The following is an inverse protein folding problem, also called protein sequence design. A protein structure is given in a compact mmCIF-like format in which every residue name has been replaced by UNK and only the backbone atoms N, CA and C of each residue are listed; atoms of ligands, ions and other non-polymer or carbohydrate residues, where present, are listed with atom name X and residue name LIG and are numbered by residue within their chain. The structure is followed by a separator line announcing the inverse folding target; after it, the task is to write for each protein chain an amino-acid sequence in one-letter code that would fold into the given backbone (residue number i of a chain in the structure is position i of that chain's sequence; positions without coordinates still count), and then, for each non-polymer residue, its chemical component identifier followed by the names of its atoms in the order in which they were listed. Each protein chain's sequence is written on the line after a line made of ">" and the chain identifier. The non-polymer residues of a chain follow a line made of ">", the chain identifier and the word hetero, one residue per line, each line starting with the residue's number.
data_IF_205804945291
#
_entry.id   IF_205804945291
#
_cell.length_a   1.000
_cell.length_b   1.000
_cell.length_c   1.000
_cell.angle_alpha   90.00
_cell.angle_beta   90.00
_cell.angle_gamma   90.00
#
_symmetry.space_group_name_H-M   'P 1'
#
loop_
_entity.id
_entity.type
_entity.pdbx_description
1 polymer ?
#
# COMPACT_ATOMS: atom_id res chain seq x y z
N UNK A 1 8.23 2.80 8.31
CA UNK A 1 8.32 3.22 6.61
C UNK A 1 7.44 2.01 5.59
N UNK A 2 6.87 2.35 4.48
CA UNK A 2 6.69 1.98 3.42
C UNK A 2 7.24 1.77 2.12
N UNK A 3 7.69 0.27 1.89
CA UNK A 3 9.19 -0.08 1.15
C UNK A 3 8.26 -0.59 -0.35
N UNK A 4 8.90 -0.15 -1.05
CA UNK A 4 8.09 -0.39 -2.77
C UNK A 4 9.27 -1.35 -3.21
N UNK A 5 9.03 -2.35 -4.15
CA UNK A 5 9.87 -3.20 -5.32
C UNK A 5 9.35 -2.14 -6.57
N UNK A 6 9.22 -2.93 -7.91
CA UNK A 6 8.78 -2.33 -8.65
C UNK A 6 7.21 -1.53 -9.25
N UNK A 7 6.59 -2.49 -8.35
CA UNK A 7 5.26 -2.58 -9.06
C UNK A 7 4.29 -1.06 -8.32
N UNK A 8 4.86 -0.51 -7.73
CA UNK A 8 3.90 0.22 -6.65
C UNK A 8 3.35 -0.16 -5.62
N UNK A 9 3.76 -1.12 -5.22
CA UNK A 9 2.92 -2.43 -4.13
C UNK A 9 4.62 -2.21 -2.60
N UNK A 10 3.28 -1.49 -1.70
CA UNK A 10 3.76 -1.07 -0.45
C UNK A 10 3.72 -1.77 0.57
N UNK A 11 4.61 -2.19 0.91
CA UNK A 11 4.99 -3.15 2.59
C UNK A 11 4.91 -2.28 3.77
N UNK A 12 4.53 -2.54 4.37
CA UNK A 12 5.03 -2.10 6.13
C UNK A 12 6.01 -2.97 6.41
N UNK A 13 7.35 -2.01 6.88
CA UNK A 13 8.73 -2.32 7.41
C UNK A 13 9.20 -1.37 8.56
N UNK A 14 10.15 -1.72 9.03
CA UNK A 14 10.55 -1.02 10.06
C UNK A 14 12.27 -1.09 9.46
N UNK A 15 12.62 -0.25 10.10
CA UNK A 15 13.69 0.81 9.50
C UNK A 15 14.75 -0.10 10.61
N UNK A 16 15.91 -0.75 10.36
CA UNK A 16 17.05 -1.03 11.81
C UNK A 16 18.19 -0.46 11.33
N UNK A 17 18.58 -0.12 10.04
CA UNK A 17 19.95 0.67 10.20
C UNK A 17 19.98 1.17 8.87
N UNK A 18 20.72 2.46 9.06
CA UNK A 18 20.87 3.43 8.10
C UNK A 18 22.43 3.06 7.22
N UNK A 19 22.69 3.01 5.89
CA UNK A 19 23.93 3.52 5.21
C UNK A 19 24.05 4.82 4.25
N UNK A 20 24.77 4.96 3.45
CA UNK A 20 24.83 5.88 2.49
C UNK A 20 23.61 6.12 1.69
N UNK A 21 22.98 5.47 0.41
CA UNK A 21 21.88 5.38 -0.17
C UNK A 21 20.66 4.60 0.16
N UNK A 22 21.49 3.62 1.27
CA UNK A 22 20.36 2.62 1.46
C UNK A 22 20.20 2.43 3.01
N UNK A 23 19.00 1.34 3.02
CA UNK A 23 18.22 1.51 4.59
C UNK A 23 18.19 -0.35 4.28
N UNK A 24 18.29 -0.84 6.47
CA UNK A 24 17.94 -2.54 6.09
C UNK A 24 16.45 -2.07 6.41
N UNK A 25 15.83 -2.69 6.25
CA UNK A 25 14.39 -2.37 6.54
C UNK A 25 13.89 -4.10 7.12
N UNK A 26 13.18 -4.50 8.19
CA UNK A 26 12.60 -5.43 8.66
C UNK A 26 11.03 -5.47 8.08
N UNK A 27 10.56 -6.52 7.84
CA UNK A 27 8.84 -6.32 6.98
C UNK A 27 8.03 -6.85 8.25
N UNK A 28 6.85 -6.50 8.52
CA UNK A 28 5.95 -6.67 9.19
C UNK A 28 5.65 -8.26 9.44
N UNK A 29 5.65 -8.66 10.81
CA UNK A 29 5.56 -10.09 10.95
C UNK A 29 6.41 -11.18 10.15
N UNK A 30 7.83 -10.54 9.91
CA UNK A 30 8.92 -11.64 9.22
C UNK A 30 8.38 -12.12 8.66
N UNK A 31 7.71 -11.66 7.38
CA UNK A 31 6.50 -12.59 6.49
C UNK A 31 8.22 -13.09 5.54
N UNK A 32 9.02 -12.00 5.45
CA UNK A 32 10.34 -12.23 4.41
C UNK A 32 11.64 -11.77 5.04
N UNK A 33 12.73 -12.40 4.88
CA UNK A 33 13.92 -11.86 5.94
C UNK A 33 14.36 -9.95 5.74
N UNK A 34 14.94 -9.45 6.56
CA UNK A 34 15.33 -8.05 6.41
C UNK A 34 16.32 -8.03 5.00
N UNK A 35 15.88 -7.10 4.34
CA UNK A 35 16.48 -6.77 3.42
C UNK A 35 16.83 -5.11 3.35
N UNK A 36 18.19 -5.25 2.47
CA UNK A 36 18.22 -3.92 1.99
C UNK A 36 18.05 -3.69 1.15
N UNK A 37 17.40 -2.16 0.87
CA UNK A 37 16.92 -0.99 0.09
C UNK A 37 17.18 0.23 0.10
N UNK A 38 17.22 1.28 -1.35
CA UNK A 38 17.35 2.21 -1.26
C UNK A 38 16.54 3.66 -0.74
N UNK A 39 16.82 4.31 -0.59
CA UNK A 39 16.50 5.04 0.43
C UNK A 39 15.55 5.84 -0.64
N UNK A 40 15.51 5.66 -1.91
CA UNK A 40 14.22 6.23 -2.60
C UNK A 40 13.34 5.11 -2.92
N UNK A 41 13.34 4.06 -2.41
CA UNK A 41 12.67 2.93 -2.48
C UNK A 41 11.58 2.69 -1.39
N UNK A 42 11.92 3.75 -0.28
CA UNK A 42 11.29 4.24 1.39
C UNK A 42 10.49 5.25 1.14
N UNK A 43 9.08 5.24 1.30
CA UNK A 43 8.60 6.37 1.88
C UNK A 43 8.42 6.53 3.63
N UNK A 44 7.18 7.46 3.55
CA UNK A 44 6.82 7.82 5.55
C UNK A 44 5.45 7.17 5.31
N UNK A 45 4.55 6.21 5.60
CA UNK A 45 3.80 6.24 5.27
C UNK A 45 2.55 7.66 5.46
N UNK A 46 1.29 7.50 4.77
CA UNK A 46 0.34 9.44 5.33
C UNK A 46 0.06 9.51 6.57
N UNK A 47 0.08 10.64 6.64
CA UNK A 47 -0.07 11.24 8.00
C UNK A 47 -2.09 10.66 8.68
N UNK A 48 -1.40 9.99 9.42
CA UNK A 48 -3.30 9.51 10.02
C UNK A 48 -3.67 11.23 10.62
N UNK A 49 -4.88 11.05 10.38
CA UNK A 49 -5.87 12.46 10.28
C UNK A 49 -6.54 13.41 9.30
N UNK A 50 -5.63 13.00 7.82
CA UNK A 50 -6.32 13.96 6.89
C UNK A 50 -8.12 13.05 7.27
N UNK A 51 -8.98 14.31 7.00
CA UNK A 51 -9.84 13.61 6.61
C UNK A 51 -10.41 12.52 5.61
N UNK A 52 -11.05 11.20 5.72
CA UNK A 52 -11.59 10.26 5.21
C UNK A 52 -11.78 10.98 3.78
N UNK A 53 -11.20 10.91 2.56
CA UNK A 53 -11.44 11.65 1.61
C UNK A 53 -12.17 11.18 0.86
N UNK A 54 -12.87 12.03 0.26
CA UNK A 54 -14.36 12.14 -0.54
C UNK A 54 -13.93 11.08 -1.86
N UNK A 55 -14.45 9.72 -1.58
CA UNK A 55 -13.96 9.28 -3.13
C UNK A 55 -15.06 8.93 -4.00
N UNK A 56 -14.19 9.04 -5.44
CA UNK A 56 -15.32 9.05 -6.64
C UNK A 56 -15.25 7.76 -7.56
N UNK A 57 -16.14 7.30 -7.85
CA UNK A 57 -16.30 6.49 -9.15
C UNK A 57 -15.15 6.97 -10.28
N UNK A 58 -13.98 5.48 -10.97
CA UNK A 58 -12.98 6.16 -11.55
C UNK A 58 -11.98 6.69 -11.01
N UNK A 59 -11.60 6.87 -9.75
CA UNK A 59 -10.68 7.73 -9.36
C UNK A 59 -9.59 6.48 -8.94
N UNK A 60 -8.23 6.43 -8.63
CA UNK A 60 -6.94 6.42 -8.92
C UNK A 60 -7.17 6.14 -7.26
N UNK A 61 -6.59 4.88 -6.44
CA UNK A 61 -6.51 4.56 -5.50
C UNK A 61 -5.45 3.77 -4.48
N UNK A 62 -5.13 3.94 -3.41
CA UNK A 62 -4.24 2.50 -2.67
C UNK A 62 -5.06 1.83 -1.93
N UNK A 63 -4.91 0.47 -2.12
CA UNK A 63 -5.97 -0.31 -1.26
C UNK A 63 -5.20 -1.67 -0.51
N UNK A 64 -5.82 -1.78 0.81
CA UNK A 64 -4.56 -2.19 1.45
C UNK A 64 -5.57 -3.85 1.22
N UNK A 65 -4.25 -4.72 0.99
CA UNK A 65 -4.76 -5.79 1.19
C UNK A 65 -3.37 -6.98 0.73
N UNK A 66 -3.74 -8.38 0.62
CA UNK A 66 -2.68 -9.47 0.04
C UNK A 66 -2.71 -9.12 -1.66
N UNK A 67 -1.21 -9.06 -1.99
CA UNK A 67 -1.32 -9.07 -3.33
C UNK A 67 -0.89 -10.87 -3.61
N UNK A 68 -0.44 -11.60 -2.85
CA UNK A 68 -0.19 -12.96 -3.04
C UNK A 68 -0.35 -13.62 -1.65
N UNK A 69 -0.62 -15.09 -2.11
CA UNK A 69 -1.43 -15.45 -0.68
C UNK A 69 0.20 -16.01 0.11
N UNK A 70 1.04 -15.73 -0.69
CA UNK A 70 2.78 -15.72 0.57
C UNK A 70 3.19 -14.05 0.85
N UNK A 71 2.30 -13.37 0.42
CA UNK A 71 3.27 -11.98 0.75
C UNK A 71 2.62 -11.46 1.84
N UNK A 72 3.09 -10.49 2.35
CA UNK A 72 2.10 -9.44 3.67
C UNK A 72 1.73 -9.26 3.39
N UNK A 73 0.37 -8.24 3.55
CA UNK A 73 -0.34 -6.99 3.47
C UNK A 73 0.66 -5.83 3.04
N UNK A 74 -0.12 -5.11 1.90
CA UNK A 74 0.25 -4.04 1.29
C UNK A 74 -0.16 -3.26 1.01
N UNK A 75 -0.02 -2.16 0.75
CA UNK A 75 -0.75 -0.84 -0.28
C UNK A 75 -0.23 -1.12 -1.94
N UNK A 76 -1.49 -1.17 -2.14
CA UNK A 76 -1.18 -1.55 -3.98
C UNK A 76 -2.47 -0.64 -4.77
N UNK A 77 -1.78 -0.02 -5.90
CA UNK A 77 -3.03 0.70 -6.56
C UNK A 77 -4.06 -0.05 -7.24
N UNK A 78 -4.93 0.63 -7.18
CA UNK A 78 -6.47 0.02 -7.69
C UNK A 78 -6.97 1.35 -8.29
N UNK A 79 -8.59 1.33 -9.07
CA UNK A 79 -9.38 2.30 -9.23
C UNK A 79 -10.76 1.64 -9.09
N UNK A 80 -11.03 3.06 -8.22
CA UNK A 80 -12.57 2.42 -7.99
C UNK A 80 -13.57 2.09 -9.03
N UNK A 81 -14.21 1.59 -9.33
CA UNK A 81 -15.28 0.95 -10.15
C UNK A 81 -16.83 1.79 -9.77
N UNK A 82 -17.04 1.02 -8.60
CA UNK A 82 -18.23 1.45 -8.05
C UNK A 82 -18.40 2.01 -6.60
N UNK A 83 -18.95 2.89 -5.81
CA UNK A 83 -19.21 3.37 -4.57
C UNK A 83 -20.93 2.60 -4.07
N UNK A 84 -21.23 2.03 -2.97
CA UNK A 84 -22.23 1.79 -2.42
C UNK A 84 -22.12 1.64 -1.06
N UNK A 85 -22.61 2.83 -0.10
CA UNK A 85 -22.75 2.68 0.69
C UNK A 85 -20.90 2.90 1.67
N UNK A 86 -20.63 2.12 2.38
CA UNK A 86 -19.43 1.76 3.49
C UNK A 86 -18.53 1.20 2.33
N UNK A 87 -18.95 0.26 1.01
CA UNK A 87 -17.90 -0.52 0.31
C UNK A 87 -17.46 0.47 -1.11
N UNK A 88 -16.65 0.25 -1.87
CA UNK A 88 -16.36 -0.07 -2.80
C UNK A 88 -16.12 -0.99 -3.46
N UNK A 89 -16.42 -1.23 -5.16
CA UNK A 89 -15.90 -2.03 -5.91
C UNK A 89 -14.63 -1.18 -6.28
N UNK A 90 -13.61 -2.34 -6.60
CA UNK A 90 -12.03 -2.07 -6.54
C UNK A 90 -11.78 -2.86 -7.95
N UNK A 91 -10.66 -2.09 -9.02
CA UNK A 91 -10.36 -2.91 -9.97
C UNK A 91 -8.93 -2.49 -9.52
N UNK A 92 -7.75 -3.45 -9.48
CA UNK A 92 -6.43 -3.35 -9.34
C UNK A 92 -5.60 -3.72 -10.50
N UNK A 93 -4.32 -3.78 -10.35
CA UNK A 93 -3.72 -3.53 -11.39
C UNK A 93 -3.24 -4.95 -12.59
N UNK A 94 -3.60 -5.58 -12.07
CA UNK A 94 -3.88 -7.32 -12.52
C UNK A 94 -5.63 -7.48 -12.98
N UNK A 95 -6.19 -6.92 -13.23
CA UNK A 95 -7.88 -6.96 -13.61
C UNK A 95 -8.86 -7.71 -12.42
N UNK A 96 -8.54 -7.80 -11.28
CA UNK A 96 -8.95 -8.05 -10.59
C UNK A 96 -9.95 -7.31 -9.51
N UNK A 97 -10.98 -7.69 -9.40
CA UNK A 97 -11.85 -7.33 -8.86
C UNK A 97 -12.23 -7.62 -7.51
N UNK A 98 -12.12 -6.80 -6.64
CA UNK A 98 -12.24 -6.66 -5.05
C UNK A 98 -13.34 -6.17 -4.70
N UNK A 99 -14.30 -6.70 -3.57
CA UNK A 99 -15.01 -5.52 -2.42
C UNK A 99 -14.62 -5.32 -1.41
N UNK A 100 -13.93 -4.10 -0.95
CA UNK A 100 -13.58 -3.43 0.12
C UNK A 100 -14.39 -2.69 1.13
N UNK A 101 -14.66 -2.89 2.14
CA UNK A 101 -14.80 -1.25 3.17
C UNK A 101 -13.81 -0.03 2.87
N UNK A 102 -14.20 0.88 3.05
CA UNK A 102 -13.63 2.21 2.71
C UNK A 102 -12.53 2.82 3.70
N UNK A 103 -12.26 1.43 4.88
CA UNK A 103 -11.68 1.65 5.63
C UNK A 103 -10.07 1.09 5.41
N UNK A 104 -10.03 0.41 3.98
CA UNK A 104 -9.34 -0.60 3.04
C UNK A 104 -8.54 0.49 2.35
N UNK A 105 -9.23 1.61 1.80
CA UNK A 105 -8.89 2.33 0.43
C UNK A 105 -8.17 3.78 1.16
N UNK A 106 -7.48 4.31 1.11
CA UNK A 106 -6.50 5.34 0.47
C UNK A 106 -6.26 6.46 -0.32
N UNK A 107 -6.31 7.86 -0.71
CA UNK A 107 -5.98 8.74 -1.26
C UNK A 107 -4.42 8.25 -1.86
N UNK A 108 -4.26 8.07 -2.91
CA UNK A 108 -2.71 7.79 -3.32
C UNK A 108 -1.72 8.86 -2.59
N UNK A 109 -1.13 8.06 -1.77
CA UNK A 109 0.33 9.19 -1.32
C UNK A 109 1.36 9.38 -1.94
N UNK A 110 0.99 10.62 -2.15
CA UNK A 110 2.25 11.57 -2.94
C UNK A 110 3.53 11.67 -2.18
#
# INVERSE_FOLDING_TARGET
>A
VEVTGNNGVYFKGYLKSFYDDEVLVSFENNWQPDRRVKLSSVRLPPKLGSNKPEFREDERVEVFGKVKDEDGLAWYPARIKMLKGEFAVVSSFWDANDILPLDKIRAVSQ
#
